data_IF_031344641309
#
_entry.id   IF_031344641309
#
_cell.length_a   1.000
_cell.length_b   1.000
_cell.length_c   1.000
_cell.angle_alpha   90.00
_cell.angle_beta   90.00
_cell.angle_gamma   90.00
#
_symmetry.space_group_name_H-M   'P 1'
#
loop_
_entity.id
_entity.type
_entity.pdbx_description
1 polymer ?
#
# COMPACT_ATOMS: atom_id res chain seq x y z
N UNK A 1 4.28 36.60 5.93
CA UNK A 1 3.98 35.15 5.55
C UNK A 1 2.89 34.78 5.22
N UNK A 2 1.52 34.53 5.31
CA UNK A 2 0.22 34.91 5.41
C UNK A 2 -0.77 35.17 4.18
N UNK A 3 -0.25 35.80 3.12
CA UNK A 3 -0.95 36.21 1.59
C UNK A 3 -1.01 34.85 1.08
N UNK A 4 -0.42 33.66 1.21
CA UNK A 4 -1.34 32.42 0.79
C UNK A 4 -2.06 31.61 1.10
N UNK A 5 -2.89 31.79 2.32
CA UNK A 5 -3.65 31.48 2.60
C UNK A 5 -5.16 32.09 2.13
N UNK A 6 -5.17 33.20 1.52
CA UNK A 6 -6.29 33.94 1.08
C UNK A 6 -6.23 33.13 -0.76
N UNK A 7 -5.42 32.69 -1.19
CA UNK A 7 -5.20 32.51 -2.36
C UNK A 7 -5.60 31.18 -2.52
N UNK A 8 -5.43 30.63 -1.74
CA UNK A 8 -5.72 28.65 -1.38
C UNK A 8 -7.18 28.93 -0.93
N UNK A 9 -8.11 29.93 -0.27
CA UNK A 9 -9.35 29.93 0.17
C UNK A 9 -10.25 30.46 -1.49
N UNK A 10 -9.58 31.02 -2.15
CA UNK A 10 -10.13 31.75 -3.47
C UNK A 10 -10.08 30.73 -4.81
N UNK A 11 -9.29 29.87 -4.79
CA UNK A 11 -8.86 28.49 -5.07
C UNK A 11 -9.95 27.48 -5.00
N UNK A 12 -10.44 27.26 -3.56
CA UNK A 12 -11.16 26.23 -3.40
C UNK A 12 -12.41 27.12 -4.20
N UNK A 13 -12.99 28.30 -4.14
CA UNK A 13 -14.14 28.56 -4.71
C UNK A 13 -14.23 28.55 -6.55
N UNK A 14 -13.36 28.07 -6.86
CA UNK A 14 -13.62 27.65 -8.46
C UNK A 14 -14.59 26.95 -8.31
N UNK A 15 -15.70 27.06 -8.72
CA UNK A 15 -17.01 26.66 -9.04
C UNK A 15 -17.26 25.58 -9.87
N UNK A 16 -16.72 23.94 -9.42
CA UNK A 16 -16.91 22.72 -10.34
C UNK A 16 -17.87 23.05 -11.19
N UNK A 17 -17.98 23.14 -12.48
CA UNK A 17 -19.02 23.19 -12.95
C UNK A 17 -19.85 21.63 -12.91
N UNK A 18 -21.32 21.43 -12.59
CA UNK A 18 -21.52 20.16 -12.38
C UNK A 18 -21.43 19.22 -14.05
N UNK A 19 -21.07 18.39 -14.02
CA UNK A 19 -20.43 17.71 -15.02
C UNK A 19 -22.03 17.40 -15.57
N UNK A 20 -22.14 17.84 -17.07
CA UNK A 20 -23.28 17.55 -17.41
C UNK A 20 -23.78 16.06 -18.13
N UNK A 21 -24.96 15.58 -18.18
CA UNK A 21 -25.22 14.20 -17.97
C UNK A 21 -24.77 13.68 -19.19
N UNK A 22 -24.24 14.30 -20.06
CA UNK A 22 -23.68 13.58 -21.28
C UNK A 22 -22.26 13.47 -20.67
N UNK A 23 -21.78 14.14 -19.85
CA UNK A 23 -20.00 13.50 -19.52
C UNK A 23 -20.21 12.44 -18.20
N UNK A 24 -20.98 13.01 -17.27
CA UNK A 24 -21.57 11.42 -16.54
C UNK A 24 -22.03 10.22 -17.67
N UNK A 25 -22.60 9.94 -18.46
CA UNK A 25 -22.86 9.04 -19.42
C UNK A 25 -21.07 8.36 -19.87
N UNK A 26 -20.87 9.35 -20.19
CA UNK A 26 -19.19 8.82 -21.09
C UNK A 26 -18.18 8.62 -20.19
N UNK A 27 -18.62 9.03 -18.86
CA UNK A 27 -17.44 8.42 -17.42
C UNK A 27 -18.17 6.97 -17.07
N UNK A 28 -19.19 7.00 -16.86
CA UNK A 28 -19.94 5.57 -16.82
C UNK A 28 -19.86 4.20 -17.83
N UNK A 29 -19.76 4.81 -19.37
CA UNK A 29 -18.90 3.89 -20.25
C UNK A 29 -17.50 3.51 -20.47
N UNK A 30 -16.90 4.23 -20.07
CA UNK A 30 -15.24 3.89 -19.41
C UNK A 30 -15.20 3.10 -18.59
N UNK A 31 -15.67 3.32 -17.09
CA UNK A 31 -15.96 2.46 -16.31
C UNK A 31 -16.83 1.29 -16.55
N UNK A 32 -17.56 1.38 -17.06
CA UNK A 32 -18.06 -0.58 -17.90
C UNK A 32 -17.27 -1.15 -18.41
N UNK A 33 -16.02 -0.67 -19.71
CA UNK A 33 -15.43 -0.92 -19.97
C UNK A 33 -13.92 -1.94 -19.14
N UNK A 34 -13.70 -1.15 -17.65
CA UNK A 34 -12.85 -1.57 -16.94
C UNK A 34 -13.27 -2.39 -16.05
N UNK A 35 -14.87 -2.90 -15.52
CA UNK A 35 -15.78 -3.52 -14.76
C UNK A 35 -15.50 -4.87 -15.22
N UNK A 36 -15.32 -5.78 -14.34
CA UNK A 36 -15.01 -7.29 -14.59
C UNK A 36 -17.04 -8.08 -14.83
N UNK A 37 -17.18 -7.79 -14.15
CA UNK A 37 -18.58 -8.27 -13.70
C UNK A 37 -20.00 -6.80 -13.55
N UNK A 38 -21.30 -7.30 -13.47
CA UNK A 38 -22.30 -6.31 -13.02
C UNK A 38 -22.26 -5.97 -11.64
N UNK A 39 -21.45 -6.78 -10.81
CA UNK A 39 -21.44 -6.00 -9.29
C UNK A 39 -19.85 -5.17 -9.09
N UNK A 40 -19.29 -5.39 -9.53
CA UNK A 40 -18.03 -4.79 -9.70
C UNK A 40 -18.50 -3.61 -10.83
N UNK A 41 -18.90 -3.28 -11.38
CA UNK A 41 -19.49 -2.25 -12.07
C UNK A 41 -20.13 -1.20 -11.37
N UNK A 42 -21.25 -1.99 -10.82
CA UNK A 42 -22.18 -1.11 -9.58
C UNK A 42 -21.32 -0.25 -8.03
N UNK A 43 -20.51 -1.19 -8.04
CA UNK A 43 -19.07 -0.82 -6.71
C UNK A 43 -18.63 0.22 -7.61
N UNK A 44 -18.27 -0.14 -8.63
CA UNK A 44 -16.92 1.39 -9.38
C UNK A 44 -18.02 2.72 -9.12
N UNK A 45 -19.27 2.88 -10.28
CA UNK A 45 -19.98 3.58 -10.02
C UNK A 45 -20.47 4.48 -8.75
N UNK A 46 -20.45 3.51 -7.91
CA UNK A 46 -21.00 4.12 -6.37
C UNK A 46 -19.85 4.71 -6.14
N UNK A 47 -18.82 4.43 -6.17
CA UNK A 47 -17.60 4.92 -5.75
C UNK A 47 -17.31 6.21 -6.52
N UNK A 48 -17.99 6.58 -7.28
CA UNK A 48 -17.26 7.54 -8.84
C UNK A 48 -18.42 8.87 -8.40
N UNK A 49 -20.01 8.32 -7.64
CA UNK A 49 -20.52 8.61 -7.62
C UNK A 49 -21.86 9.19 -9.04
N UNK A 50 -21.11 8.13 -9.64
CA UNK A 50 -21.96 7.90 -11.31
C UNK A 50 -23.17 7.66 -10.83
N UNK A 51 -24.19 7.91 -11.67
CA UNK A 51 -24.95 7.30 -12.05
C UNK A 51 -25.53 5.48 -11.94
N UNK A 52 -26.00 5.40 -10.77
CA UNK A 52 -25.55 3.79 -10.43
C UNK A 52 -27.41 2.95 -10.11
N UNK A 53 -28.19 3.60 -11.15
CA UNK A 53 -29.91 3.25 -11.08
C UNK A 53 -29.95 1.37 -11.75
N UNK A 54 -30.38 0.45 -11.78
CA UNK A 54 -31.03 -0.54 -11.80
C UNK A 54 -31.22 -0.48 -13.93
N UNK A 55 -31.77 0.45 -13.99
CA UNK A 55 -31.82 1.27 -15.75
C UNK A 55 -30.75 1.22 -16.33
N UNK A 56 -29.65 2.22 -15.39
CA UNK A 56 -28.42 2.53 -15.89
C UNK A 56 -27.02 1.19 -16.27
N UNK A 57 -27.32 0.44 -15.36
CA UNK A 57 -26.89 -1.03 -14.97
C UNK A 57 -27.34 -1.97 -16.36
N UNK A 58 -28.63 -1.82 -16.51
CA UNK A 58 -29.11 -2.44 -17.94
C UNK A 58 -28.40 -1.95 -19.21
N UNK A 59 -28.42 -0.66 -19.26
CA UNK A 59 -27.69 0.09 -20.31
C UNK A 59 -26.20 0.36 -20.36
N UNK A 60 -25.53 -0.53 -19.81
CA UNK A 60 -24.06 -0.24 -19.59
C UNK A 60 -23.69 -2.12 -19.41
N UNK A 61 -24.30 -3.15 -19.03
CA UNK A 61 -23.99 -4.10 -19.29
C UNK A 61 -23.39 -4.89 -20.41
N UNK A 62 -24.27 -4.66 -21.27
CA UNK A 62 -23.74 -4.91 -23.24
C UNK A 62 -22.43 -4.62 -23.59
N UNK A 63 -21.68 -3.28 -22.82
CA UNK A 63 -20.18 -2.64 -22.71
C UNK A 63 -19.61 -3.42 -21.78
N UNK A 64 -19.49 -4.26 -20.76
CA UNK A 64 -18.39 -4.93 -19.93
C UNK A 64 -18.01 -5.69 -20.94
N UNK A 65 -16.26 -6.07 -20.41
CA UNK A 65 -15.75 -6.37 -21.51
C UNK A 65 -15.64 -8.15 -20.87
N UNK A 66 -16.72 -8.91 -21.89
CA UNK A 66 -16.32 -10.18 -21.78
C UNK A 66 -15.13 -11.02 -21.53
N UNK A 67 -14.89 -11.53 -20.32
CA UNK A 67 -13.38 -12.10 -20.29
C UNK A 67 -13.61 -13.39 -21.11
N UNK A 68 -14.79 -13.96 -21.67
CA UNK A 68 -14.64 -14.51 -23.19
C UNK A 68 -14.53 -13.87 -24.47
N UNK A 69 -15.05 -12.76 -24.77
CA UNK A 69 -14.40 -12.18 -26.09
C UNK A 69 -13.37 -12.12 -25.86
N UNK A 70 -12.03 -13.48 -26.31
CA UNK A 70 -10.99 -13.08 -26.91
C UNK A 70 -10.76 -12.85 -27.70
N UNK A 71 -10.45 -11.26 -27.22
CA UNK A 71 -9.38 -10.27 -28.29
C UNK A 71 -8.69 -11.65 -28.72
N UNK A 72 -8.55 -11.51 -29.86
CA UNK A 72 -7.71 -12.55 -30.79
C UNK A 72 -6.64 -11.73 -30.36
N UNK A 73 -5.49 -13.03 -30.25
CA UNK A 73 -4.32 -13.22 -29.26
C UNK A 73 -3.43 -12.27 -30.67
N UNK A 74 -4.01 -10.99 -31.09
CA UNK A 74 -2.81 -10.28 -32.37
C UNK A 74 -2.21 -9.68 -30.99
N UNK A 75 -0.51 -10.40 -31.35
CA UNK A 75 0.64 -10.35 -30.72
C UNK A 75 0.73 -9.13 -29.62
N UNK A 76 0.72 -9.81 -28.38
CA UNK A 76 1.23 -7.80 -27.30
C UNK A 76 1.74 -7.33 -27.84
N UNK A 77 1.25 -6.03 -28.46
CA UNK A 77 2.39 -5.14 -28.21
C UNK A 77 2.87 -4.67 -27.09
N UNK A 78 3.83 -5.96 -26.65
CA UNK A 78 5.17 -5.49 -25.83
C UNK A 78 6.29 -5.37 -27.07
N UNK A 79 5.79 -3.95 -28.10
CA UNK A 79 6.60 -3.05 -28.05
C UNK A 79 6.46 -2.03 -26.30
N UNK A 80 7.61 -2.61 -25.18
CA UNK A 80 7.49 -2.08 -23.71
C UNK A 80 7.58 -0.44 -24.63
N UNK A 81 6.86 0.30 -23.93
CA UNK A 81 6.84 1.57 -24.18
C UNK A 81 8.88 2.20 -23.89
N UNK A 82 9.50 1.67 -23.26
CA UNK A 82 10.99 1.67 -23.69
C UNK A 82 11.45 1.43 -24.63
N UNK A 83 10.99 0.41 -25.34
CA UNK A 83 11.44 0.22 -26.78
C UNK A 83 11.24 0.96 -28.10
N UNK A 84 9.83 1.47 -27.60
CA UNK A 84 9.78 2.49 -28.66
C UNK A 84 9.91 3.89 -28.53
N UNK A 85 10.31 4.12 -27.01
CA UNK A 85 11.23 5.01 -26.62
C UNK A 85 12.78 5.16 -27.17
N UNK A 86 13.42 4.37 -27.18
CA UNK A 86 14.40 3.68 -27.23
C UNK A 86 15.17 3.88 -28.68
N UNK A 87 13.83 3.32 -29.89
CA UNK A 87 13.84 3.47 -30.93
C UNK A 87 13.63 4.58 -31.37
N UNK A 88 12.74 5.62 -30.81
CA UNK A 88 12.84 7.34 -31.33
C UNK A 88 14.15 7.56 -30.79
N UNK A 89 14.80 7.35 -29.63
CA UNK A 89 16.09 8.75 -29.35
C UNK A 89 17.32 7.93 -30.60
N UNK A 90 17.11 6.33 -30.62
CA UNK A 90 18.50 6.13 -31.92
C UNK A 90 17.76 6.93 -32.80
N UNK A 91 16.71 6.79 -33.63
CA UNK A 91 16.09 7.47 -35.05
C UNK A 91 16.42 9.17 -34.60
N UNK A 92 16.68 9.78 -34.01
CA UNK A 92 17.59 10.99 -33.22
C UNK A 92 19.00 11.12 -33.60
N UNK A 93 19.47 9.99 -33.72
CA UNK A 93 21.00 9.88 -33.47
C UNK A 93 21.64 9.83 -32.30
N UNK A 94 20.96 9.71 -31.15
CA UNK A 94 21.88 9.32 -30.11
C UNK A 94 22.19 7.68 -30.14
N UNK A 95 23.66 7.79 -29.88
CA UNK A 95 24.26 6.39 -28.96
C UNK A 95 23.43 5.40 -28.48
N UNK A 96 23.57 4.23 -28.94
CA UNK A 96 22.66 3.06 -28.53
C UNK A 96 23.42 3.01 -26.49
N UNK A 97 24.35 3.50 -26.76
CA UNK A 97 25.01 3.32 -25.02
C UNK A 97 24.37 4.04 -24.45
N UNK A 98 23.96 5.70 -24.74
CA UNK A 98 22.99 6.37 -24.31
C UNK A 98 21.83 6.58 -23.88
N UNK A 99 21.22 5.76 -24.50
CA UNK A 99 19.82 5.09 -24.55
C UNK A 99 19.78 3.99 -23.59
N UNK A 100 20.29 3.34 -23.60
CA UNK A 100 21.04 2.10 -22.62
C UNK A 100 20.63 2.82 -21.50
N UNK A 101 21.98 3.42 -20.96
CA UNK A 101 22.12 3.97 -19.89
C UNK A 101 20.86 4.75 -19.60
N UNK A 102 20.74 5.49 -20.37
CA UNK A 102 19.03 6.74 -20.03
C UNK A 102 17.61 5.84 -19.66
N UNK A 103 17.26 4.77 -20.39
CA UNK A 103 15.97 4.37 -20.30
C UNK A 103 17.00 2.66 -19.00
N UNK A 104 18.09 2.25 -18.86
CA UNK A 104 18.04 1.49 -17.92
C UNK A 104 17.75 -0.20 -18.96
N UNK A 105 18.05 -0.14 -19.87
CA UNK A 105 17.56 -1.14 -20.66
C UNK A 105 18.95 -2.30 -20.62
N UNK A 106 18.19 -3.41 -20.94
CA UNK A 106 19.14 -5.10 -20.85
C UNK A 106 19.96 -4.24 -22.69
N UNK A 107 20.82 -5.30 -22.87
CA UNK A 107 21.09 -5.41 -24.50
C UNK A 107 20.39 -6.10 -25.30
N UNK A 108 19.98 -7.22 -24.79
CA UNK A 108 18.55 -7.74 -25.66
C UNK A 108 17.54 -7.06 -25.84
N UNK A 109 17.26 -6.23 -24.84
CA UNK A 109 16.05 -5.15 -25.51
C UNK A 109 16.61 -3.75 -26.26
N UNK A 110 17.66 -3.41 -26.07
CA UNK A 110 18.46 -2.34 -26.94
C UNK A 110 18.40 -2.93 -28.15
N UNK A 111 19.03 -4.68 -28.72
CA UNK A 111 18.94 -5.19 -30.01
C UNK A 111 17.53 -5.12 -30.26
N UNK A 112 16.28 -5.22 -29.91
CA UNK A 112 14.91 -5.18 -30.49
C UNK A 112 14.70 -3.75 -31.02
N UNK A 113 15.06 -2.61 -29.87
CA UNK A 113 14.81 -1.65 -30.05
C UNK A 113 15.45 -1.14 -31.58
N UNK A 114 16.36 -1.41 -31.38
CA UNK A 114 17.50 -1.13 -32.92
C UNK A 114 16.86 -1.90 -34.49
N UNK A 115 16.36 -3.00 -34.16
CA UNK A 115 15.56 -3.59 -35.29
C UNK A 115 14.08 -2.96 -35.40
N UNK A 116 13.86 -2.62 -34.73
CA UNK A 116 12.52 -1.95 -34.73
C UNK A 116 12.57 -0.14 -35.04
N UNK A 117 14.08 0.11 -35.07
CA UNK A 117 14.68 1.29 -35.51
C UNK A 117 14.78 1.08 -36.82
N UNK A 118 14.64 0.34 -37.40
CA UNK A 118 15.01 0.50 -38.78
C UNK A 118 16.54 0.40 -39.42
N UNK A 119 17.44 0.80 -38.67
CA UNK A 119 18.61 1.24 -38.84
C UNK A 119 19.66 -0.08 -39.06
N UNK A 120 20.31 0.07 -40.77
CA UNK A 120 21.27 -0.93 -40.84
C UNK A 120 22.41 -0.89 -39.47
N UNK A 121 22.18 -2.11 -39.39
CA UNK A 121 23.55 -2.40 -37.87
C UNK A 121 24.66 -2.02 -38.33
N UNK A 122 25.46 -1.43 -38.15
CA UNK A 122 26.66 -1.47 -38.08
C UNK A 122 27.48 -2.40 -38.07
N UNK A 123 27.85 -3.26 -38.96
CA UNK A 123 28.40 -4.52 -38.90
C UNK A 123 29.86 -4.24 -38.83
N UNK A 124 30.06 -4.93 -37.69
CA UNK A 124 31.63 -4.58 -37.07
C UNK A 124 32.35 -5.33 -38.06
N UNK A 125 33.37 -5.25 -38.80
CA UNK A 125 34.09 -5.84 -40.16
C UNK A 125 34.41 -7.12 -39.53
N UNK A 126 34.45 -8.45 -39.51
CA UNK A 126 34.91 -9.93 -39.52
C UNK A 126 35.93 -9.70 -40.43
N UNK A 127 37.39 -10.14 -39.95
CA UNK A 127 38.04 -10.77 -40.31
C UNK A 127 37.81 -11.73 -41.27
N UNK A 128 38.44 -12.39 -42.57
CA UNK A 128 38.17 -13.43 -43.06
C UNK A 128 39.12 -14.56 -42.70
N UNK A 129 38.83 -15.63 -43.11
CA UNK A 129 39.68 -16.86 -43.48
C UNK A 129 38.83 -18.09 -42.79
N UNK A 130 38.30 -19.14 -42.92
CA UNK A 130 38.63 -19.63 -44.27
C UNK A 130 37.74 -21.19 -44.34
N UNK A 131 37.36 -21.56 -45.50
CA UNK A 131 36.96 -22.20 -45.75
C UNK A 131 36.69 -23.66 -45.06
N UNK A 132 35.42 -24.57 -45.77
CA UNK A 132 35.31 -25.53 -46.53
C UNK A 132 33.70 -26.25 -45.77
N UNK A 133 33.49 -26.72 -47.40
CA UNK A 133 32.34 -28.04 -47.33
C UNK A 133 30.81 -27.61 -46.70
N UNK A 134 30.03 -27.44 -47.68
CA UNK A 134 29.25 -28.07 -48.45
C UNK A 134 28.37 -29.33 -47.33
N UNK A 135 26.71 -28.69 -47.36
CA UNK A 135 25.78 -30.22 -47.65
C UNK A 135 24.31 -29.82 -47.44
N UNK A 136 23.82 -29.83 -48.41
CA UNK A 136 22.09 -29.72 -48.56
C UNK A 136 22.03 -31.41 -48.19
N UNK A 137 20.99 -32.05 -48.40
CA UNK A 137 19.56 -31.21 -48.35
C UNK A 137 18.36 -31.36 -47.41
N UNK A 138 17.01 -30.64 -47.38
CA UNK A 138 15.42 -31.67 -47.50
C UNK A 138 15.46 -32.27 -46.88
N UNK A 139 14.18 -32.10 -45.92
CA UNK A 139 13.21 -33.30 -45.70
C UNK A 139 11.84 -32.31 -45.33
N UNK A 140 11.01 -32.37 -45.98
CA UNK A 140 9.46 -32.20 -45.24
C UNK A 140 8.61 -32.81 -44.63
N UNK A 141 8.33 -32.82 -43.38
CA UNK A 141 7.25 -33.53 -42.35
C UNK A 141 6.05 -32.63 -42.66
N UNK A 142 5.28 -33.28 -43.39
CA UNK A 142 3.92 -33.45 -43.03
C UNK A 142 3.24 -34.08 -41.39
N UNK A 143 2.31 -33.37 -40.96
CA UNK A 143 1.60 -33.32 -39.86
C UNK A 143 0.30 -32.28 -40.27
N UNK A 144 -0.60 -32.93 -41.00
CA UNK A 144 -2.18 -33.98 -39.59
C UNK A 144 -2.75 -33.14 -39.14
N UNK A 145 -3.98 -32.78 -39.77
CA UNK A 145 -4.95 -32.14 -39.37
C UNK A 145 -5.93 -33.50 -38.52
N UNK A 146 -6.22 -33.34 -37.39
CA UNK A 146 -7.41 -33.98 -36.76
C UNK A 146 -8.73 -33.29 -36.77
N UNK A 147 -9.80 -33.62 -38.06
CA UNK A 147 -10.97 -33.39 -37.70
C UNK A 147 -11.92 -33.70 -36.99
N UNK A 148 -13.00 -33.63 -36.24
CA UNK A 148 -14.31 -33.72 -36.07
C UNK A 148 -14.80 -33.69 -34.35
N UNK A 149 -15.43 -32.89 -34.15
CA UNK A 149 -17.16 -33.30 -33.55
C UNK A 149 -17.07 -33.71 -32.16
N UNK A 150 -18.00 -33.51 -31.68
CA UNK A 150 -19.64 -32.66 -31.69
C UNK A 150 -20.13 -31.45 -30.64
N UNK A 151 -21.18 -30.64 -31.65
CA UNK A 151 -21.89 -29.97 -30.44
C UNK A 151 -22.91 -30.76 -29.96
N UNK A 152 -23.01 -30.04 -28.86
CA UNK A 152 -24.13 -30.52 -27.47
C UNK A 152 -24.68 -29.29 -26.95
N UNK A 153 -25.77 -28.92 -27.79
CA UNK A 153 -26.94 -28.34 -27.55
C UNK A 153 -27.41 -29.10 -26.03
N UNK A 154 -27.52 -28.24 -25.06
CA UNK A 154 -28.61 -28.90 -23.68
C UNK A 154 -29.08 -27.70 -22.93
N UNK A 155 -30.38 -27.30 -23.15
CA UNK A 155 -31.05 -26.67 -22.14
C UNK A 155 -31.25 -27.24 -20.39
N UNK A 156 -31.00 -26.50 -19.63
CA UNK A 156 -32.22 -26.71 -18.62
C UNK A 156 -31.71 -25.40 -17.43
N UNK A 157 -33.03 -24.14 -17.66
CA UNK A 157 -33.27 -23.60 -16.77
C UNK A 157 -33.96 -24.69 -15.48
N UNK A 158 -33.66 -23.87 -14.23
CA UNK A 158 -33.68 -24.64 -13.27
C UNK A 158 -34.14 -23.16 -12.10
N UNK A 159 -35.01 -22.26 -11.77
CA UNK A 159 -35.51 -21.22 -11.23
C UNK A 159 -35.38 -22.45 -9.41
N UNK A 160 -34.54 -21.74 -8.49
CA UNK A 160 -34.97 -22.05 -6.93
C UNK A 160 -35.01 -20.90 -6.40
N UNK A 161 -35.58 -20.88 -4.99
CA UNK A 161 -36.33 -19.45 -4.85
C UNK A 161 -35.17 -18.72 -3.71
N UNK A 162 -35.11 -17.44 -3.80
CA UNK A 162 -34.98 -16.65 -2.51
C UNK A 162 -34.77 -17.09 -1.40
N UNK A 163 -33.60 -17.14 -0.71
CA UNK A 163 -33.82 -17.60 0.92
C UNK A 163 -32.34 -16.23 1.41
N UNK A 164 -32.99 -15.81 2.22
CA UNK A 164 -32.67 -14.49 2.92
C UNK A 164 -30.98 -14.56 3.36
N UNK A 165 -30.17 -13.70 2.74
CA UNK A 165 -28.55 -13.44 2.87
C UNK A 165 -28.37 -13.35 4.48
N UNK A 166 -28.11 -14.48 5.06
CA UNK A 166 -26.99 -14.25 6.28
C UNK A 166 -25.85 -13.81 5.81
N UNK A 167 -25.11 -12.69 6.95
CA UNK A 167 -23.95 -12.54 6.85
C UNK A 167 -22.63 -13.71 6.50
N UNK A 168 -22.71 -12.92 5.37
CA UNK A 168 -21.08 -13.77 4.16
C UNK A 168 -20.34 -13.74 5.49
N UNK A 169 -19.62 -14.90 5.91
CA UNK A 169 -18.29 -14.91 6.16
C UNK A 169 -18.00 -15.23 4.89
N UNK A 170 -16.75 -14.49 5.36
CA UNK A 170 -15.63 -14.24 4.85
C UNK A 170 -14.89 -15.42 3.88
N UNK A 171 -14.72 -15.18 2.79
CA UNK A 171 -14.82 -16.47 1.94
C UNK A 171 -13.35 -17.07 2.36
N UNK A 172 -13.13 -17.88 3.62
CA UNK A 172 -11.45 -18.60 3.56
C UNK A 172 -11.31 -19.54 2.37
N UNK A 173 -11.31 -18.86 1.32
CA UNK A 173 -10.49 -19.75 0.10
C UNK A 173 -9.69 -20.92 0.48
N UNK A 174 -10.88 -22.21 0.48
CA UNK A 174 -10.56 -23.75 0.65
C UNK A 174 -8.85 -23.60 0.52
N UNK A 175 -7.92 -23.23 1.50
CA UNK A 175 -6.45 -23.00 1.77
C UNK A 175 -5.75 -24.71 1.90
N UNK A 176 -7.15 -25.86 2.78
CA UNK A 176 -6.37 -26.73 2.53
C UNK A 176 -6.81 -27.63 1.03
N UNK A 177 -7.52 -27.17 1.04
CA UNK A 177 -7.68 -27.83 -0.68
C UNK A 177 -6.66 -27.20 -1.80
N UNK A 178 -6.20 -26.08 -1.60
CA UNK A 178 -4.92 -25.66 -2.49
C UNK A 178 -3.95 -26.33 -2.25
N UNK A 179 -3.58 -26.44 -0.81
CA UNK A 179 -2.55 -27.46 -0.35
C UNK A 179 -2.34 -28.55 -0.96
N UNK A 180 -3.80 -29.36 -0.61
CA UNK A 180 -3.37 -30.75 -1.02
C UNK A 180 -3.49 -30.92 -2.76
N UNK A 181 -3.97 -29.94 -3.57
CA UNK A 181 -4.28 -30.00 -4.72
C UNK A 181 -2.07 -29.90 -5.12
N UNK A 182 -1.38 -29.24 -4.71
CA UNK A 182 0.13 -28.84 -4.65
C UNK A 182 0.65 -29.68 -4.10
N UNK A 183 0.43 -30.52 -3.11
CA UNK A 183 0.94 -31.82 -2.98
C UNK A 183 0.73 -32.92 -3.70
N UNK A 184 -0.21 -33.13 -4.31
CA UNK A 184 -0.46 -33.99 -5.50
C UNK A 184 0.52 -33.79 -6.47
N UNK A 185 0.28 -32.07 -6.86
CA UNK A 185 1.37 -32.00 -8.04
C UNK A 185 2.73 -32.38 -7.88
N UNK A 186 3.26 -31.73 -6.79
CA UNK A 186 4.92 -32.19 -6.25
C UNK A 186 4.64 -33.48 -6.32
N UNK A 187 4.06 -34.80 -6.04
CA UNK A 187 3.96 -36.10 -6.37
C UNK A 187 3.74 -36.72 -7.64
N UNK A 188 3.69 -35.73 -8.34
CA UNK A 188 3.34 -35.89 -10.12
C UNK A 188 4.56 -36.81 -11.03
N UNK A 189 3.98 -37.84 -11.62
CA UNK A 189 5.15 -38.65 -12.12
C UNK A 189 5.68 -37.63 -13.49
N UNK A 190 5.04 -36.56 -14.19
CA UNK A 190 5.41 -35.67 -15.02
C UNK A 190 6.15 -34.69 -14.16
N UNK A 191 7.50 -34.09 -14.48
CA UNK A 191 8.41 -32.89 -14.24
C UNK A 191 7.69 -31.90 -14.68
N UNK A 192 7.20 -31.55 -15.36
CA UNK A 192 6.97 -30.00 -15.93
C UNK A 192 5.49 -29.83 -15.09
N UNK A 193 4.91 -30.62 -14.19
CA UNK A 193 3.93 -30.59 -13.22
C UNK A 193 4.42 -30.28 -12.13
N UNK A 194 5.44 -31.15 -11.70
CA UNK A 194 5.98 -30.65 -10.04
C UNK A 194 7.00 -29.10 -10.12
N UNK A 195 7.61 -29.24 -11.51
CA UNK A 195 8.13 -27.46 -11.70
C UNK A 195 7.06 -26.57 -11.74
N UNK A 196 6.03 -26.64 -12.16
CA UNK A 196 5.14 -25.77 -11.91
C UNK A 196 4.16 -25.27 -10.24
N UNK A 197 4.22 -26.43 -9.89
CA UNK A 197 4.23 -26.69 -8.15
C UNK A 197 4.70 -25.73 -7.55
N UNK A 198 6.17 -26.18 -7.78
CA UNK A 198 7.27 -25.21 -7.12
C UNK A 198 7.55 -23.48 -7.21
N UNK A 199 6.76 -23.39 -8.69
CA UNK A 199 6.64 -21.86 -8.56
C UNK A 199 5.86 -21.22 -8.28
N UNK A 200 4.63 -22.40 -8.19
CA UNK A 200 3.04 -21.85 -7.85
C UNK A 200 3.79 -22.00 -6.28
N UNK A 201 4.28 -22.55 -5.11
CA UNK A 201 4.91 -22.18 -3.80
C UNK A 201 5.11 -21.11 -3.31
N UNK A 202 6.61 -21.06 -4.17
CA UNK A 202 7.46 -19.23 -4.42
C UNK A 202 6.62 -18.07 -4.37
N UNK A 203 5.76 -18.54 -5.66
CA UNK A 203 4.96 -16.93 -5.96
C UNK A 203 4.01 -16.61 -4.50
N UNK A 204 2.86 -18.28 -3.95
CA UNK A 204 2.57 -18.25 -3.05
C UNK A 204 2.91 -17.20 -1.59
N UNK A 205 3.82 -17.96 -1.47
CA UNK A 205 4.77 -17.79 -0.23
C UNK A 205 5.42 -15.90 -0.33
N UNK A 206 5.50 -15.71 -1.83
CA UNK A 206 6.34 -13.72 -1.84
C UNK A 206 4.79 -13.06 -1.90
N UNK A 207 3.82 -13.91 -2.38
CA UNK A 207 2.37 -12.89 -1.85
C UNK A 207 1.91 -12.55 -0.38
N UNK A 208 2.29 -14.18 0.24
CA UNK A 208 2.29 -13.71 1.79
C UNK A 208 2.63 -12.95 2.67
N UNK A 209 4.29 -12.95 2.19
CA UNK A 209 5.44 -12.26 2.14
C UNK A 209 5.06 -10.51 2.41
N UNK A 210 4.31 -10.11 1.31
CA UNK A 210 4.24 -8.55 0.64
C UNK A 210 2.77 -8.29 1.57
N UNK A 211 2.04 -9.40 1.80
CA UNK A 211 0.96 -8.99 2.63
C UNK A 211 1.16 -8.72 3.87
N UNK A 212 2.29 -9.45 4.17
CA UNK A 212 2.47 -9.38 5.82
C UNK A 212 3.16 -7.99 6.14
N UNK A 213 4.00 -7.33 5.28
CA UNK A 213 4.67 -6.24 5.04
C UNK A 213 4.07 -5.43 5.03
N UNK A 214 2.68 -5.00 3.96
CA UNK A 214 1.55 -4.51 3.99
C UNK A 214 0.96 -4.09 4.83
N UNK A 215 0.48 -5.12 6.12
CA UNK A 215 0.07 -5.22 6.94
C UNK A 215 0.75 -4.65 7.96
N UNK A 216 1.93 -4.82 8.54
CA UNK A 216 2.77 -3.98 9.21
C UNK A 216 2.91 -2.48 9.01
N UNK A 217 2.91 -2.34 7.56
CA UNK A 217 2.93 -0.47 7.45
C UNK A 217 1.65 -0.45 8.09
N UNK A 218 0.60 -0.72 7.55
CA UNK A 218 -0.57 -0.25 8.27
C UNK A 218 -0.91 -0.31 9.45
N UNK A 219 -0.62 -0.63 10.42
CA UNK A 219 -0.15 -0.77 11.76
C UNK A 219 0.87 -0.11 12.47
N UNK A 220 1.41 0.34 11.51
CA UNK A 220 2.88 1.66 11.61
C UNK A 220 1.89 2.56 11.56
N UNK A 221 1.31 3.23 10.86
CA UNK A 221 0.56 4.50 10.30
C UNK A 221 -0.25 4.14 11.29
N UNK A 222 -1.49 3.63 11.49
CA UNK A 222 -2.35 3.61 12.77
C UNK A 222 -1.61 3.97 14.04
N UNK A 223 -0.04 3.44 14.50
CA UNK A 223 0.33 3.90 15.62
C UNK A 223 0.70 5.36 15.50
N UNK A 224 1.25 5.76 14.35
CA UNK A 224 1.25 7.21 14.15
C UNK A 224 0.33 8.10 13.96
N UNK A 225 -1.16 7.71 13.62
CA UNK A 225 -2.21 8.51 13.67
C UNK A 225 -2.77 8.72 15.12
N UNK A 226 -2.09 7.71 16.35
CA UNK A 226 -2.99 7.67 17.01
C UNK A 226 -1.86 8.10 18.43
N UNK A 227 -0.41 8.37 18.02
CA UNK A 227 0.42 9.59 18.80
C UNK A 227 -0.07 10.69 18.14
N UNK A 228 -0.13 11.24 16.62
CA UNK A 228 -0.30 12.34 16.59
C UNK A 228 -1.45 13.29 17.39
N UNK A 229 -2.72 12.40 17.47
CA UNK A 229 -4.28 12.49 17.91
C UNK A 229 -4.11 12.92 19.42
N UNK A 230 -2.96 12.16 20.34
CA UNK A 230 -2.87 12.16 21.84
C UNK A 230 -2.18 13.39 21.90
N UNK A 231 -0.91 13.80 20.96
CA UNK A 231 -0.24 14.99 21.00
C UNK A 231 -0.95 16.31 20.81
N UNK A 232 -2.19 16.29 20.12
CA UNK A 232 -2.95 17.32 19.68
C UNK A 232 -3.35 17.39 21.00
N UNK A 233 -3.95 16.45 21.85
CA UNK A 233 -5.26 16.33 23.10
C UNK A 233 -3.49 17.21 24.59
N UNK A 234 -2.62 16.92 24.35
CA UNK A 234 -2.18 17.31 25.09
C UNK A 234 -1.61 18.91 24.82
N UNK A 235 -1.70 19.16 23.35
CA UNK A 235 -1.11 20.62 23.19
C UNK A 235 -3.33 21.30 23.54
N UNK A 236 -4.08 20.83 23.74
CA UNK A 236 -5.13 21.41 23.78
C UNK A 236 -5.20 21.17 25.10
N UNK A 237 -4.84 20.19 26.13
CA UNK A 237 -4.69 20.90 27.77
C UNK A 237 -3.91 21.99 27.93
N UNK A 238 -2.92 21.91 27.06
CA UNK A 238 -1.71 22.87 27.57
C UNK A 238 -2.34 24.41 27.66
N UNK A 239 -3.00 24.86 26.23
CA UNK A 239 -3.84 25.82 26.07
C UNK A 239 -5.02 25.87 26.82
N UNK A 240 -5.77 25.28 27.10
CA UNK A 240 -6.58 25.23 28.45
C UNK A 240 -5.80 25.66 29.55
N UNK A 241 -5.06 24.75 30.26
CA UNK A 241 -4.18 25.68 31.32
C UNK A 241 -3.55 27.02 31.50
N UNK A 242 -2.85 27.40 30.02
CA UNK A 242 -2.57 28.36 29.89
C UNK A 242 -3.49 29.65 29.48
N UNK A 243 -4.74 29.36 29.54
CA UNK A 243 -6.21 30.27 29.10
C UNK A 243 -6.58 30.35 30.62
N UNK A 244 -6.02 28.95 31.84
CA UNK A 244 -7.23 29.27 32.67
C UNK A 244 -6.16 29.76 34.21
N UNK A 245 -4.95 30.37 33.85
CA UNK A 245 -3.92 30.19 34.59
C UNK A 245 -3.41 32.01 34.92
N UNK A 246 -3.69 32.35 33.84
CA UNK A 246 -3.54 33.94 34.02
C UNK A 246 -4.79 35.05 34.34
N UNK A 247 -5.70 34.14 34.60
CA UNK A 247 -6.82 35.37 35.31
C UNK A 247 -6.48 35.55 36.68
N UNK A 248 -5.37 35.71 37.66
CA UNK A 248 -5.11 35.95 39.11
C UNK A 248 -3.84 36.90 39.00
N UNK A 249 -3.90 38.04 38.00
CA UNK A 249 -3.09 39.23 39.11
C UNK A 249 -4.25 40.36 38.25
N UNK A 250 -5.52 40.03 38.98
CA UNK A 250 -6.32 41.66 38.94
C UNK A 250 -6.69 41.87 40.40
N UNK A 251 -5.53 42.53 41.15
CA UNK A 251 -6.37 43.12 42.31
C UNK A 251 -7.08 42.68 43.09
N UNK A 252 -6.84 42.28 44.19
CA UNK A 252 -7.59 42.14 45.32
C UNK A 252 -6.64 42.59 46.98
N UNK A 253 -6.76 43.98 46.83
CA UNK A 253 -6.93 44.54 48.23
C UNK A 253 -8.46 44.53 48.89
N UNK A 254 -8.06 43.42 49.47
CA UNK A 254 -9.11 43.37 50.73
C UNK A 254 -8.72 41.87 51.67
N UNK A 255 -8.49 42.61 52.91
CA UNK A 255 -8.35 41.27 53.97
C UNK A 255 -8.83 41.86 55.01
N UNK A 256 -9.59 40.74 56.30
CA UNK A 256 -9.17 39.19 56.45
C UNK A 256 -10.00 38.48 57.05
N UNK A 257 -10.49 37.39 57.17
CA UNK A 257 -10.65 36.23 58.32
C UNK A 257 -10.22 35.18 58.35
N UNK A 258 -9.59 34.31 58.92
CA UNK A 258 -9.37 32.39 58.70
C UNK A 258 -10.07 32.13 60.00
N UNK A 259 -9.91 30.94 60.35
CA UNK A 259 -9.94 29.29 59.71
C UNK A 259 -10.21 27.81 59.27
N UNK A 260 -9.84 27.32 58.72
CA UNK A 260 -9.78 26.29 58.64
C UNK A 260 -9.81 25.03 59.07
N UNK A 261 -10.19 23.57 58.21
CA UNK A 261 -9.48 22.75 57.32
C UNK A 261 -10.33 21.38 56.84
N UNK A 262 -10.43 20.97 55.57
CA UNK A 262 -10.92 20.13 54.66
C UNK A 262 -8.92 19.77 54.14
N UNK A 263 -8.25 18.23 53.69
CA UNK A 263 -8.40 18.24 52.35
C UNK A 263 -8.39 17.05 51.86
N UNK A 264 -8.56 16.61 50.81
CA UNK A 264 -7.76 15.64 49.38
C UNK A 264 -8.26 15.74 48.11
N UNK A 265 -8.06 15.51 46.80
CA UNK A 265 -6.21 15.57 46.49
C UNK A 265 -6.18 16.21 45.09
N UNK A 266 -5.19 16.35 44.91
CA UNK A 266 -4.65 16.86 43.01
C UNK A 266 -2.61 17.19 43.15
N UNK A 267 -2.59 16.83 41.92
CA UNK A 267 -1.10 16.27 41.17
C UNK A 267 -0.69 17.67 40.66
N UNK A 268 0.86 17.84 40.43
CA UNK A 268 2.13 18.06 40.04
C UNK A 268 2.12 19.92 39.58
N UNK A 269 2.85 20.40 40.78
CA UNK A 269 4.14 20.86 39.82
C UNK A 269 4.92 21.74 41.36
N UNK A 270 6.53 21.41 41.25
CA UNK A 270 7.23 22.47 42.08
C UNK A 270 7.24 23.00 43.06
N UNK A 271 7.40 21.61 44.46
CA UNK A 271 7.68 22.43 45.79
C UNK A 271 7.49 20.49 46.50
N UNK A 272 8.50 20.50 46.96
CA UNK A 272 8.80 19.07 47.82
C UNK A 272 8.38 18.06 47.32
N UNK A 273 9.12 16.80 46.87
CA UNK A 273 9.07 15.52 46.30
C UNK A 273 8.13 14.22 47.97
N UNK A 274 7.00 14.13 47.34
CA UNK A 274 6.68 13.22 48.88
C UNK A 274 7.86 12.66 49.71
N UNK A 275 7.20 12.29 50.75
CA UNK A 275 8.12 11.80 51.53
C UNK A 275 8.66 10.28 51.18
N UNK A 276 7.32 9.41 50.79
CA UNK A 276 7.26 8.51 50.03
C UNK A 276 8.36 8.23 48.54
N UNK A 277 8.42 9.04 47.72
CA UNK A 277 8.80 9.60 46.65
C UNK A 277 10.18 9.43 47.03
N UNK A 278 10.98 9.90 47.72
CA UNK A 278 12.30 10.59 48.99
C UNK A 278 12.70 9.05 49.53
N UNK A 279 11.70 8.11 49.65
CA UNK A 279 12.30 6.69 50.18
C UNK A 279 12.41 5.78 49.18
N UNK A 280 11.53 5.55 48.01
CA UNK A 280 12.11 4.83 46.60
C UNK A 280 13.11 5.35 45.79
N UNK A 281 13.72 6.26 45.85
CA UNK A 281 14.95 6.79 45.05
C UNK A 281 16.20 6.57 46.30
N UNK A 282 15.89 6.51 47.68
CA UNK A 282 16.77 6.20 48.16
C UNK A 282 17.21 4.48 48.01
N UNK A 283 16.26 3.96 47.97
CA UNK A 283 16.32 2.30 47.67
C UNK A 283 16.75 2.05 46.62
N UNK A 284 16.41 2.83 45.50
CA UNK A 284 16.97 2.45 44.27
C UNK A 284 18.62 2.93 44.10
N UNK A 285 18.83 4.10 44.98
CA UNK A 285 19.71 4.58 44.81
C UNK A 285 21.09 3.58 45.60
N UNK A 286 20.65 2.97 46.49
CA UNK A 286 21.66 2.19 47.27
C UNK A 286 21.47 0.82 46.80
N UNK A 287 20.50 0.64 45.60
CA UNK A 287 20.83 -0.90 44.96
C UNK A 287 21.67 -0.72 43.74
N UNK A 288 21.48 0.44 42.86
CA UNK A 288 22.74 1.38 42.24
C UNK A 288 23.99 1.44 42.73
N UNK A 289 24.19 0.89 44.04
CA UNK A 289 25.96 1.66 44.66
C UNK A 289 25.79 2.83 44.82
N UNK A 290 25.18 3.71 44.51
CA UNK A 290 24.85 5.31 45.53
C UNK A 290 24.90 5.37 46.90
N UNK A 291 25.99 5.92 47.41
CA UNK A 291 26.08 6.33 49.08
C UNK A 291 25.06 7.16 49.30
N UNK A 292 24.08 7.42 49.51
CA UNK A 292 22.88 8.32 50.16
C UNK A 292 22.41 8.40 51.83
N UNK A 293 22.21 9.04 52.56
CA UNK A 293 22.30 9.16 54.02
C UNK A 293 20.86 8.73 53.88
N UNK A 294 20.69 8.01 55.22
CA UNK A 294 19.29 7.61 55.53
C UNK A 294 17.57 8.92 55.82
N UNK A 295 18.46 9.59 56.22
CA UNK A 295 17.49 10.92 56.39
C UNK A 295 17.85 12.18 55.98
N UNK A 296 16.99 12.60 55.61
CA UNK A 296 16.75 13.94 54.74
C UNK A 296 16.86 13.93 52.84
N UNK A 297 17.16 15.25 52.61
CA UNK A 297 17.50 15.45 51.00
C UNK A 297 18.47 14.55 50.10
N UNK A 298 18.18 13.91 48.96
CA UNK A 298 19.39 12.88 48.57
C UNK A 298 20.18 13.76 47.76
N UNK A 299 21.45 13.71 47.40
CA UNK A 299 22.48 14.50 46.53
C UNK A 299 21.77 15.04 45.13
N UNK A 300 21.66 16.11 44.63
CA UNK A 300 20.85 16.19 43.19
C UNK A 300 21.55 15.75 42.36
N UNK A 301 23.06 15.17 42.30
CA UNK A 301 23.17 13.67 41.43
C UNK A 301 22.72 12.89 41.22
N UNK A 302 22.02 12.05 42.38
CA UNK A 302 21.44 10.86 42.15
C UNK A 302 19.81 11.26 42.26
N UNK A 303 19.34 12.66 42.28
CA UNK A 303 17.94 12.59 41.90
C UNK A 303 17.77 12.88 40.46
N UNK A 304 18.60 13.48 39.78
CA UNK A 304 18.93 13.60 38.42
C UNK A 304 19.27 11.80 37.75
N UNK A 305 20.12 11.24 38.05
CA UNK A 305 20.10 9.63 37.75
C UNK A 305 18.97 8.74 38.12
N UNK A 306 18.19 8.88 38.87
CA UNK A 306 16.96 8.57 39.15
C UNK A 306 15.94 8.88 38.19
N UNK A 307 15.46 10.26 37.79
CA UNK A 307 14.94 10.71 36.99
C UNK A 307 15.04 10.23 35.70
N UNK A 308 16.43 10.37 35.37
CA UNK A 308 16.91 9.99 33.85
C UNK A 308 16.33 8.15 34.06
N UNK A 309 16.30 7.43 34.74
CA UNK A 309 16.52 6.10 34.53
C UNK A 309 14.80 5.96 34.23
N UNK A 310 14.24 6.67 35.13
CA UNK A 310 12.53 6.14 35.19
C UNK A 310 12.07 7.28 34.21
N UNK A 311 12.71 8.63 33.46
CA UNK A 311 11.71 8.46 31.88
C UNK A 311 12.52 7.92 30.70
N UNK A 312 13.23 6.96 31.15
CA UNK A 312 13.47 5.87 30.13
C UNK A 312 12.46 4.99 29.92
N UNK A 313 11.90 4.49 31.47
CA UNK A 313 10.88 3.23 31.53
C UNK A 313 9.71 3.36 31.06
N UNK A 314 9.45 4.97 31.80
CA UNK A 314 7.96 5.81 31.15
C UNK A 314 8.08 5.76 29.56
N UNK A 315 8.93 6.09 28.96
CA UNK A 315 9.29 6.02 27.49
C UNK A 315 9.29 4.81 26.88
N UNK A 316 9.44 3.69 27.50
CA UNK A 316 9.55 2.60 26.43
C UNK A 316 8.11 1.80 27.06
N UNK A 317 7.76 2.09 27.89
CA UNK A 317 5.99 1.40 28.02
C UNK A 317 5.34 2.57 27.52
N UNK A 318 5.16 3.42 27.20
CA UNK A 318 4.29 4.14 26.09
C UNK A 318 4.84 3.40 25.36
N UNK A 319 5.52 3.37 24.48
CA UNK A 319 5.97 3.00 22.98
C UNK A 319 5.47 1.44 23.00
N UNK A 320 4.83 0.58 23.90
CA UNK A 320 4.07 -0.87 23.50
C UNK A 320 2.80 -0.68 23.92
#
# INVERSE_FOLDING_TARGET
MFTDMKEALEAEALELTPLGSDQSNAASLVVAHQARDKDDLADLLGALGLPCAEDDLVRLLPHLTNPNDDIPTGDPMTANAFTATAASMLTNGDSPEHVRSTLGLSESELAEAVKHAELPVPTATPVPETDDSASAPAEAVKHAEPTAAPDTDASASASAPEAVPAPVSDDTVDTDGIEALLSWAESHPAASIRNRAARVRSDLTELTERRATDAAQREAEERVANAKAELEAAQAQLRAVKAGGHTATAVQDATPLAPAPAPAPAATATGQRSKEELAAIRTWARANGHQVADKGNPAKKVLDAYDAAHRTANLAEASQ
#
